data_IF_337601448333
#
_entry.id   IF_337601448333
#
_cell.length_a   1.000
_cell.length_b   1.000
_cell.length_c   1.000
_cell.angle_alpha   90.00
_cell.angle_beta   90.00
_cell.angle_gamma   90.00
#
_symmetry.space_group_name_H-M   'P 1'
#
loop_
_entity.id
_entity.type
_entity.pdbx_description
1 polymer ?
#
# COMPACT_ATOMS: atom_id res chain seq x y z
N UNK A 1 -5.32 -18.34 23.16
CA UNK A 1 -5.42 -19.01 21.84
C UNK A 1 -6.02 -18.74 20.33
N UNK A 2 -7.58 -18.36 20.70
CA UNK A 2 -7.89 -17.83 19.17
C UNK A 2 -7.64 -16.74 18.41
N UNK A 3 -7.10 -15.59 19.25
CA UNK A 3 -7.11 -14.60 19.40
C UNK A 3 -5.57 -14.20 18.11
N UNK A 4 -4.75 -15.04 19.27
CA UNK A 4 -3.13 -15.02 18.36
C UNK A 4 -2.85 -16.24 17.22
N UNK A 5 -3.95 -17.10 16.81
CA UNK A 5 -3.80 -17.86 15.79
C UNK A 5 -4.62 -16.86 14.70
N UNK A 6 -5.68 -16.17 14.82
CA UNK A 6 -6.33 -15.07 13.99
C UNK A 6 -5.13 -14.07 13.28
N UNK A 7 -4.67 -14.06 14.15
CA UNK A 7 -3.63 -12.78 14.16
C UNK A 7 -2.39 -13.09 13.43
N UNK A 8 -1.61 -14.59 13.62
CA UNK A 8 -0.96 -14.83 12.69
C UNK A 8 -1.56 -15.40 11.40
N UNK A 9 -2.19 -15.79 11.17
CA UNK A 9 -3.34 -16.05 10.07
C UNK A 9 -3.31 -15.13 8.67
N UNK A 10 -3.94 -13.54 9.86
CA UNK A 10 -3.68 -12.09 9.15
C UNK A 10 -2.21 -12.02 8.47
N UNK A 11 -1.53 -11.80 9.18
CA UNK A 11 0.11 -11.66 9.10
C UNK A 11 0.20 -12.45 7.81
N UNK A 12 -0.01 -14.02 7.93
CA UNK A 12 0.85 -14.49 6.65
C UNK A 12 0.04 -14.58 5.38
N UNK A 13 -0.99 -13.93 5.88
CA UNK A 13 -1.97 -13.72 4.32
C UNK A 13 -1.48 -12.14 3.88
N UNK A 14 -1.33 -11.35 4.79
CA UNK A 14 -0.99 -9.93 3.99
C UNK A 14 0.67 -10.22 3.86
N UNK A 15 1.79 -10.63 4.50
CA UNK A 15 3.08 -11.22 3.86
C UNK A 15 3.01 -11.75 2.35
N UNK A 16 1.89 -12.73 1.98
CA UNK A 16 1.57 -13.72 1.17
C UNK A 16 1.32 -12.79 -0.07
N UNK A 17 0.02 -11.53 0.13
CA UNK A 17 -0.27 -10.31 -0.64
C UNK A 17 0.68 -9.54 -1.08
N UNK A 18 1.82 -8.86 -0.37
CA UNK A 18 2.90 -8.22 -0.46
C UNK A 18 3.77 -8.88 -1.35
N UNK A 19 3.69 -10.12 -1.13
CA UNK A 19 4.87 -10.63 -1.96
C UNK A 19 4.28 -11.19 -3.45
N UNK A 20 2.83 -11.24 -3.83
CA UNK A 20 2.93 -11.16 -4.88
C UNK A 20 2.28 -10.00 -5.29
N UNK A 21 1.69 -8.66 -5.17
CA UNK A 21 1.94 -7.44 -5.03
C UNK A 21 3.20 -6.69 -5.88
N UNK A 22 4.37 -7.29 -5.43
CA UNK A 22 5.84 -6.99 -5.71
C UNK A 22 5.89 -7.16 -7.15
N UNK A 23 5.66 -8.36 -7.32
CA UNK A 23 5.32 -8.98 -9.26
C UNK A 23 4.48 -7.86 -9.79
N UNK A 24 4.05 -6.79 -9.28
CA UNK A 24 3.26 -5.45 -10.17
C UNK A 24 4.10 -4.82 -10.87
N UNK A 25 5.66 -4.64 -10.18
CA UNK A 25 6.85 -4.16 -10.62
C UNK A 25 7.44 -4.28 -12.25
N UNK A 26 6.79 -5.45 -12.34
CA UNK A 26 7.20 -6.27 -13.64
C UNK A 26 6.52 -5.26 -15.01
N UNK A 27 4.84 -5.29 -14.89
CA UNK A 27 3.90 -4.63 -15.99
C UNK A 27 4.36 -3.38 -15.18
N UNK A 28 4.48 -2.88 -14.40
CA UNK A 28 4.83 -1.17 -13.89
C UNK A 28 6.00 -0.70 -15.40
N UNK A 29 7.12 -1.07 -15.03
CA UNK A 29 8.38 -1.26 -15.54
C UNK A 29 7.98 -1.31 -17.66
N UNK A 30 7.32 -2.21 -17.77
CA UNK A 30 6.91 -2.56 -19.59
C UNK A 30 5.71 -1.59 -19.97
N UNK A 31 4.82 -1.20 -19.17
CA UNK A 31 3.53 0.11 -19.08
C UNK A 31 4.72 1.43 -19.39
N UNK A 32 5.67 1.76 -18.37
CA UNK A 32 6.47 3.00 -18.46
C UNK A 32 7.12 2.75 -19.54
N UNK A 33 7.99 1.45 -20.36
CA UNK A 33 8.64 2.15 -21.34
C UNK A 33 7.85 2.26 -22.80
N UNK A 34 6.92 1.12 -22.37
CA UNK A 34 5.71 1.06 -23.54
C UNK A 34 5.11 2.49 -24.32
N UNK A 35 5.39 3.35 -22.80
CA UNK A 35 4.26 4.81 -22.94
C UNK A 35 5.14 5.84 -24.12
N UNK A 36 6.61 5.20 -24.25
CA UNK A 36 7.62 6.01 -25.02
C UNK A 36 7.49 5.93 -26.50
N UNK A 37 7.84 4.12 -27.06
CA UNK A 37 7.44 3.73 -28.27
C UNK A 37 5.68 4.53 -28.79
N UNK A 38 4.72 3.59 -27.82
CA UNK A 38 3.71 3.90 -28.20
C UNK A 38 3.45 5.73 -28.67
N UNK A 39 4.00 6.52 -28.07
CA UNK A 39 4.45 7.96 -28.30
C UNK A 39 4.98 8.60 -29.41
N UNK A 40 5.86 8.04 -29.47
CA UNK A 40 6.80 8.56 -30.71
C UNK A 40 6.98 7.90 -32.13
N UNK A 41 6.86 6.67 -32.22
CA UNK A 41 6.94 5.90 -33.14
C UNK A 41 5.20 5.18 -33.58
N UNK A 42 4.57 4.18 -32.97
CA UNK A 42 3.41 4.31 -33.35
C UNK A 42 1.51 5.53 -33.37
N UNK A 43 2.13 6.65 -32.25
CA UNK A 43 1.31 7.39 -31.93
C UNK A 43 -0.08 6.98 -31.86
N UNK A 44 -0.01 6.22 -31.10
CA UNK A 44 -1.34 5.61 -30.62
C UNK A 44 -1.47 4.70 -29.38
N UNK A 45 -2.28 4.49 -28.42
CA UNK A 45 -2.37 4.24 -27.23
C UNK A 45 -1.23 4.27 -26.02
N UNK A 46 -0.83 5.25 -26.00
CA UNK A 46 0.51 5.73 -25.45
C UNK A 46 -0.66 6.42 -24.25
N UNK A 47 -1.59 6.93 -23.95
CA UNK A 47 -2.59 7.31 -22.80
C UNK A 47 -3.09 6.08 -22.45
N UNK A 48 -3.73 4.93 -22.80
CA UNK A 48 -4.39 3.72 -22.00
C UNK A 48 -3.10 2.75 -21.48
N UNK A 49 -1.50 3.03 -22.26
CA UNK A 49 -0.67 2.49 -21.34
C UNK A 49 -0.53 3.27 -20.21
N UNK A 50 -0.49 4.53 -20.29
CA UNK A 50 -0.17 5.71 -18.75
C UNK A 50 -1.07 5.13 -17.75
N UNK A 51 -2.40 5.26 -18.43
CA UNK A 51 -3.54 5.23 -17.15
C UNK A 51 -3.78 3.56 -16.54
N UNK A 52 -3.51 2.56 -17.49
CA UNK A 52 -3.15 1.14 -16.73
C UNK A 52 -1.64 1.15 -16.07
N UNK A 53 -0.77 1.82 -16.36
CA UNK A 53 0.23 2.31 -15.41
C UNK A 53 -0.09 3.08 -13.94
N UNK A 54 -1.02 3.98 -14.10
CA UNK A 54 -1.34 4.66 -13.01
C UNK A 54 -2.43 3.80 -11.42
N UNK A 55 -2.96 3.39 -12.33
CA UNK A 55 -3.80 2.41 -11.26
C UNK A 55 -3.04 1.19 -10.65
N UNK A 56 -2.57 0.39 -11.68
CA UNK A 56 -1.23 -0.64 -11.42
C UNK A 56 -0.25 -0.09 -10.02
N UNK A 57 0.61 0.86 -10.58
CA UNK A 57 1.56 1.88 -9.67
C UNK A 57 0.93 2.15 -8.78
N UNK A 58 -0.59 2.84 -8.41
CA UNK A 58 -1.31 2.90 -7.19
C UNK A 58 -1.43 2.06 -6.24
N UNK A 59 -2.11 0.28 -6.69
CA UNK A 59 -1.80 -0.06 -6.00
C UNK A 59 -0.69 -0.98 -5.52
N UNK A 60 0.07 -0.80 -6.42
CA UNK A 60 1.57 -1.45 -5.87
C UNK A 60 2.37 -0.70 -5.10
N UNK A 61 2.42 0.67 -4.86
CA UNK A 61 2.77 1.60 -4.06
C UNK A 61 1.84 1.78 -2.50
N UNK A 62 0.52 1.61 -2.49
CA UNK A 62 0.09 1.17 -1.37
C UNK A 62 0.41 -0.18 -0.27
N UNK A 63 0.44 -1.34 -1.11
CA UNK A 63 1.33 -2.44 -0.56
C UNK A 63 2.85 -2.45 -0.44
N UNK A 64 3.63 -1.61 -1.25
CA UNK A 64 4.90 -1.45 -1.16
C UNK A 64 5.05 -0.45 0.40
N UNK A 65 4.57 0.25 0.47
CA UNK A 65 4.85 1.22 1.44
C UNK A 65 4.52 -0.10 2.91
N UNK A 66 3.12 -0.08 2.94
CA UNK A 66 3.38 -1.50 3.91
C UNK A 66 4.01 -2.38 4.26
N UNK A 67 4.55 -2.96 3.20
CA UNK A 67 6.03 -3.66 3.00
C UNK A 67 6.54 -3.18 3.63
N UNK A 68 7.69 -2.03 2.99
CA UNK A 68 8.44 -1.24 3.81
C UNK A 68 8.24 -0.88 5.53
N UNK A 69 7.23 -0.90 6.12
CA UNK A 69 7.13 -0.51 6.86
C UNK A 69 6.78 -1.80 8.07
N UNK A 70 6.77 -3.05 7.17
CA UNK A 70 6.49 -4.16 7.74
C UNK A 70 7.68 -4.82 7.95
N UNK A 71 8.75 -4.35 6.83
CA UNK A 71 9.96 -4.80 6.88
C UNK A 71 11.37 -4.42 7.86
N UNK A 72 10.84 -3.08 8.46
CA UNK A 72 11.43 -1.93 9.53
C UNK A 72 12.10 -1.08 8.34
N UNK A 73 12.62 -1.50 7.49
CA UNK A 73 13.31 -0.48 6.29
C UNK A 73 13.14 1.00 5.97
N UNK A 74 12.77 1.73 7.13
CA UNK A 74 12.77 2.88 6.73
C UNK A 74 14.53 3.39 7.84
N UNK A 75 15.41 4.06 6.38
CA UNK A 75 16.79 3.68 6.36
C UNK A 75 17.13 4.75 7.54
N UNK A 76 16.44 5.26 8.44
CA UNK A 76 17.02 6.16 9.23
C UNK A 76 16.75 5.05 10.49
N UNK A 77 15.62 5.43 10.65
CA UNK A 77 14.91 4.55 12.45
C UNK A 77 15.91 3.68 12.53
N UNK A 78 16.51 2.67 11.61
CA UNK A 78 17.27 0.87 11.57
C UNK A 78 18.45 1.51 12.01
N UNK A 79 18.84 3.01 11.60
CA UNK A 79 20.29 2.87 12.13
C UNK A 79 20.40 3.47 13.69
N UNK A 80 19.48 4.26 13.71
CA UNK A 80 19.26 4.73 15.30
C UNK A 80 18.67 3.88 16.32
N UNK A 81 18.02 3.07 15.88
CA UNK A 81 17.25 1.70 16.38
C UNK A 81 18.20 0.64 16.97
N UNK A 82 19.24 0.55 16.38
CA UNK A 82 20.36 -0.13 16.68
C UNK A 82 21.21 -0.07 18.35
N UNK A 83 20.96 1.17 18.55
CA UNK A 83 21.38 2.01 20.18
C UNK A 83 20.53 1.68 21.18
N UNK A 84 18.95 1.25 20.97
CA UNK A 84 18.11 0.85 21.84
C UNK A 84 17.95 -0.59 22.25
N UNK A 85 18.15 -0.63 23.82
CA UNK A 85 17.29 -1.94 24.32
C UNK A 85 16.43 -2.58 23.45
N UNK A 86 16.17 -3.93 23.18
CA UNK A 86 14.68 -4.42 22.55
C UNK A 86 13.50 -4.43 23.45
N UNK A 87 13.49 -3.72 24.86
CA UNK A 87 12.34 -3.52 25.25
C UNK A 87 12.13 -1.75 24.85
N UNK A 88 12.85 -0.98 24.90
CA UNK A 88 12.32 0.58 24.41
C UNK A 88 12.07 0.53 22.85
N UNK A 89 12.87 -0.52 21.98
CA UNK A 89 12.34 -0.58 20.78
C UNK A 89 11.17 -1.17 20.22
N UNK A 90 10.78 -2.18 21.41
CA UNK A 90 9.31 -2.79 21.11
C UNK A 90 8.15 -1.39 22.00
N UNK A 91 8.41 -0.76 22.65
CA UNK A 91 7.40 -0.11 23.00
C UNK A 91 7.09 1.57 21.99
N UNK A 92 8.83 1.79 21.25
CA UNK A 92 8.20 2.76 20.58
C UNK A 92 7.18 2.00 19.10
N UNK A 93 7.81 0.85 18.51
CA UNK A 93 6.81 -0.05 17.24
C UNK A 93 5.69 0.00 18.12
N UNK A 94 5.15 -0.07 19.25
CA UNK A 94 3.68 0.06 19.63
C UNK A 94 3.34 1.33 20.04
N UNK A 95 4.10 2.28 20.55
CA UNK A 95 3.84 3.96 20.35
C UNK A 95 3.53 4.28 18.85
N UNK A 96 4.55 4.10 17.75
CA UNK A 96 4.27 4.23 16.69
C UNK A 96 2.68 3.24 16.10
N UNK A 97 2.72 2.33 15.93
CA UNK A 97 1.28 1.79 15.64
C UNK A 97 0.03 2.65 16.24
N UNK A 98 -0.13 3.14 17.07
CA UNK A 98 -1.50 3.35 17.84
C UNK A 98 -1.54 5.00 17.65
N UNK A 99 0.09 5.79 17.40
CA UNK A 99 -0.14 7.07 16.61
C UNK A 99 -0.82 6.80 15.06
N UNK A 100 -0.29 5.86 14.25
CA UNK A 100 -0.75 5.50 13.26
C UNK A 100 -2.40 5.03 12.95
N UNK A 101 -3.15 4.84 14.10
CA UNK A 101 -4.07 4.27 14.05
C UNK A 101 -5.16 5.55 13.45
N UNK A 102 -5.06 6.82 14.32
CA UNK A 102 -6.17 8.02 14.31
C UNK A 102 -6.09 8.27 12.82
N UNK A 103 -4.64 8.45 12.42
CA UNK A 103 -4.34 8.87 10.96
C UNK A 103 -5.02 8.05 9.79
N UNK A 104 -4.21 6.78 10.06
CA UNK A 104 -5.09 5.93 8.95
C UNK A 104 -6.72 5.92 9.21
N UNK A 105 -7.70 6.28 10.20
CA UNK A 105 -8.82 6.31 10.77
C UNK A 105 -9.11 7.22 9.76
N UNK A 106 -8.32 8.52 10.03
CA UNK A 106 -8.86 9.70 8.91
C UNK A 106 -8.99 9.51 7.66
N UNK A 107 -7.98 8.84 7.27
CA UNK A 107 -8.11 8.56 5.43
C UNK A 107 -8.91 8.10 5.30
N UNK A 108 -9.58 6.84 5.97
CA UNK A 108 -10.96 5.87 5.50
C UNK A 108 -11.71 6.83 5.59
N UNK A 109 -11.99 7.50 6.81
CA UNK A 109 -13.37 8.40 7.37
C UNK A 109 -13.36 9.68 6.76
N UNK A 110 -12.22 10.43 6.29
CA UNK A 110 -12.16 11.63 5.55
C UNK A 110 -12.24 11.66 3.62
N UNK A 111 -11.93 10.09 3.31
CA UNK A 111 -12.04 10.03 2.01
C UNK A 111 -13.04 9.22 1.21
N UNK A 112 -13.98 8.44 2.33
CA UNK A 112 -15.62 7.78 2.19
C UNK A 112 -15.98 8.07 0.81
N UNK A 113 -17.06 9.53 1.59
CA UNK A 113 -17.84 10.13 -0.14
C UNK A 113 -16.84 9.96 -1.24
N UNK A 114 -16.10 10.54 -1.27
CA UNK A 114 -15.00 10.60 -2.69
C UNK A 114 -14.88 9.03 -3.38
N UNK A 115 -14.36 8.47 -2.59
CA UNK A 115 -13.82 6.86 -2.94
C UNK A 115 -15.27 5.35 -2.98
N UNK A 116 -16.12 6.22 -2.02
CA UNK A 116 -17.50 5.50 -2.81
C UNK A 116 -18.03 5.99 -3.96
N UNK A 117 -18.22 7.58 -4.17
CA UNK A 117 -18.55 8.08 -5.08
C UNK A 117 -17.96 7.14 -6.22
N UNK A 118 -16.71 7.46 -6.60
CA UNK A 118 -15.67 7.12 -7.49
C UNK A 118 -15.85 5.59 -8.12
N UNK A 119 -16.09 5.04 -6.60
CA UNK A 119 -16.55 3.13 -7.05
C UNK A 119 -17.75 3.25 -7.94
N UNK A 120 -18.78 3.57 -7.05
CA UNK A 120 -20.14 3.52 -7.51
C UNK A 120 -20.20 4.32 -9.11
N UNK A 121 -19.50 5.59 -9.42
CA UNK A 121 -19.09 6.30 -10.91
C UNK A 121 -18.39 5.66 -11.83
N UNK A 122 -17.92 4.09 -11.47
CA UNK A 122 -17.18 3.61 -12.31
C UNK A 122 -15.76 4.74 -12.77
N UNK A 123 -15.44 5.63 -11.89
CA UNK A 123 -15.29 6.70 -12.23
C UNK A 123 -13.34 6.09 -13.27
N UNK A 124 -14.23 7.08 -14.61
CA UNK A 124 -13.17 7.07 -15.88
C UNK A 124 -12.43 7.80 -16.13
N UNK A 125 -10.97 7.86 -16.59
CA UNK A 125 -10.03 9.05 -17.14
C UNK A 125 -10.60 9.87 -18.01
N UNK A 126 -10.58 11.05 -17.95
CA UNK A 126 -11.54 11.84 -18.68
C UNK A 126 -10.89 11.81 -20.00
N UNK A 127 -9.50 11.53 -20.42
CA UNK A 127 -8.86 11.88 -21.88
C UNK A 127 -9.24 10.61 -22.66
N UNK A 128 -8.97 9.39 -21.69
CA UNK A 128 -9.06 7.70 -22.76
C UNK A 128 -10.71 7.04 -22.27
N UNK A 129 -11.74 7.62 -21.75
CA UNK A 129 -12.92 7.18 -20.57
C UNK A 129 -12.50 5.59 -20.39
N UNK A 130 -11.36 5.45 -19.76
CA UNK A 130 -10.86 4.06 -19.22
C UNK A 130 -11.16 4.00 -17.75
N UNK A 131 -12.56 3.32 -17.43
CA UNK A 131 -12.91 2.86 -15.87
C UNK A 131 -11.45 2.85 -15.19
N UNK A 132 -10.71 2.80 -15.30
CA UNK A 132 -9.67 2.49 -13.94
C UNK A 132 -9.36 3.96 -13.00
N UNK A 133 -10.28 4.73 -13.13
CA UNK A 133 -9.57 5.65 -12.24
C UNK A 133 -10.24 5.39 -11.13
N UNK A 134 -10.85 5.14 -10.81
CA UNK A 134 -11.48 4.61 -9.20
C UNK A 134 -10.47 3.24 -8.99
N UNK A 135 -9.72 2.43 -9.56
CA UNK A 135 -9.02 2.12 -8.89
C UNK A 135 -7.84 3.03 -7.97
N UNK A 136 -7.25 4.30 -8.69
CA UNK A 136 -6.43 4.97 -7.86
C UNK A 136 -7.10 5.20 -6.84
N UNK A 137 -8.61 5.91 -6.64
CA UNK A 137 -8.88 6.42 -5.13
C UNK A 137 -9.15 4.83 -4.06
N UNK A 138 -9.57 3.87 -4.78
CA UNK A 138 -9.43 2.77 -4.20
C UNK A 138 -8.11 2.35 -3.54
N UNK A 139 -6.95 2.52 -4.30
CA UNK A 139 -5.83 2.28 -3.68
C UNK A 139 -5.04 3.22 -2.42
N UNK A 140 -5.96 4.17 -2.15
CA UNK A 140 -5.96 5.11 -1.15
C UNK A 140 -6.54 4.40 0.22
N UNK A 141 -7.54 3.94 0.01
CA UNK A 141 -8.13 2.88 0.71
C UNK A 141 -7.43 1.78 1.07
N UNK A 142 -7.30 0.92 0.12
CA UNK A 142 -6.25 -0.52 0.31
C UNK A 142 -4.90 -0.21 0.99
N UNK A 143 -4.37 1.24 0.93
CA UNK A 143 -3.09 1.68 1.64
C UNK A 143 -3.56 1.69 2.98
N UNK A 144 -4.82 2.33 3.69
CA UNK A 144 -5.24 2.99 4.84
C UNK A 144 -5.58 1.59 5.61
N UNK A 145 -6.48 0.55 4.85
CA UNK A 145 -6.44 -0.79 5.36
C UNK A 145 -5.99 -1.80 5.63
N UNK A 146 -4.32 -1.15 4.96
CA UNK A 146 -3.19 -2.60 5.09
C UNK A 146 -2.49 -1.30 6.03
N UNK A 147 -2.25 -0.35 6.63
CA UNK A 147 -1.98 0.17 7.69
C UNK A 147 -2.39 0.15 9.41
N UNK A 148 -3.52 0.04 9.09
CA UNK A 148 -4.88 -0.46 10.47
C UNK A 148 -4.18 -1.66 10.54
N UNK A 149 -4.33 -2.62 9.27
CA UNK A 149 -4.31 -4.17 9.89
C UNK A 149 -2.88 -4.38 10.63
N UNK A 150 -1.69 -3.48 9.59
CA UNK A 150 -0.08 -3.99 10.23
C UNK A 150 -0.19 -3.20 11.54
N UNK A 151 -0.95 -2.28 11.67
CA UNK A 151 -0.80 -1.40 13.59
C UNK A 151 -1.54 -2.49 14.01
N UNK A 152 -2.39 -3.34 13.93
CA UNK A 152 -3.16 -4.12 15.13
C UNK A 152 -2.40 -5.91 15.24
N UNK A 153 -1.76 -5.76 14.21
CA UNK A 153 -0.85 -7.04 14.55
C UNK A 153 0.44 -6.16 15.24
N UNK A 154 0.57 -5.24 14.79
CA UNK A 154 2.32 -4.87 15.61
C UNK A 154 1.59 -4.08 17.46
N UNK A 155 0.27 -3.66 17.59
CA UNK A 155 0.23 -3.51 19.07
C UNK A 155 -0.90 -5.29 19.58
N UNK A 156 -0.90 -6.14 18.95
CA UNK A 156 -0.91 -7.09 19.12
C UNK A 156 0.42 -8.11 19.74
N UNK A 157 0.88 -7.98 18.73
CA UNK A 157 1.90 -8.89 18.66
C UNK A 157 3.17 -8.22 18.30
N UNK A 158 4.01 -7.73 18.93
CA UNK A 158 4.86 -6.86 18.75
C UNK A 158 6.35 -7.90 18.06
N UNK A 159 6.82 -7.52 17.13
CA UNK A 159 7.29 -8.73 16.17
C UNK A 159 8.91 -8.50 17.19
N UNK A 160 9.11 -9.60 17.26
CA UNK A 160 10.50 -9.87 18.10
C UNK A 160 11.16 -9.96 16.63
N UNK A 161 11.82 -8.54 16.06
CA UNK A 161 12.90 -8.70 15.05
C UNK A 161 14.45 -9.66 15.72
N UNK A 162 14.79 -10.30 14.87
CA UNK A 162 15.83 -11.15 14.92
C UNK A 162 17.09 -10.36 14.91
#
# INVERSE_FOLDING_TARGET
MKLARTVSMLDRLIAGLLRLAGWLVLPIVVLLFLQWPLRDIFRVYSREANDLGQWIFAIYVAVSVTAATRAGTHLGTDAVARFYPGTIRRALTRLGAILLVPWALYVVLGSKDIVLGSIRGLEAFPDTNNPGYFLIKTALWILAGLMLAQAAIDIAQPRRNH
#
